data_IF_589175192548
#
_entry.id   IF_589175192548
#
_cell.length_a   1.000
_cell.length_b   1.000
_cell.length_c   1.000
_cell.angle_alpha   90.00
_cell.angle_beta   90.00
_cell.angle_gamma   90.00
#
_symmetry.space_group_name_H-M   'P 1'
#
loop_
_entity.id
_entity.type
_entity.pdbx_description
1 polymer ?
#
# COMPACT_ATOMS: atom_id res chain seq x y z
N UNK A 1 16.01 -11.94 -7.78
CA UNK A 1 14.71 -12.51 -6.54
C UNK A 1 13.71 -12.77 -7.71
N UNK A 2 13.26 -14.10 -7.82
CA UNK A 2 12.41 -14.69 -8.95
C UNK A 2 10.55 -14.47 -8.42
N UNK A 3 10.01 -13.64 -9.34
CA UNK A 3 8.30 -12.92 -9.42
C UNK A 3 7.45 -14.34 -8.78
N UNK A 4 7.95 -15.66 -9.16
CA UNK A 4 7.12 -16.79 -9.12
C UNK A 4 6.48 -16.72 -8.08
N UNK A 5 7.00 -16.58 -6.91
CA UNK A 5 6.50 -17.05 -5.65
C UNK A 5 5.09 -16.22 -5.45
N UNK A 6 5.86 -14.90 -5.50
CA UNK A 6 4.59 -13.92 -5.11
C UNK A 6 3.30 -14.48 -6.12
N UNK A 7 3.48 -14.43 -7.38
CA UNK A 7 2.78 -15.18 -8.51
C UNK A 7 1.99 -16.17 -7.97
N UNK A 8 2.45 -17.19 -7.09
CA UNK A 8 1.91 -18.50 -6.54
C UNK A 8 0.77 -17.85 -5.37
N UNK A 9 1.33 -16.66 -4.42
CA UNK A 9 0.63 -16.65 -3.40
C UNK A 9 -0.74 -15.90 -3.78
N UNK A 10 -0.62 -14.77 -4.90
CA UNK A 10 -1.90 -14.19 -5.23
C UNK A 10 -2.53 -14.74 -5.67
N UNK A 11 -2.17 -15.99 -6.49
CA UNK A 11 -3.35 -16.94 -7.03
C UNK A 11 -4.01 -17.46 -6.00
N UNK A 12 -3.43 -18.22 -5.02
CA UNK A 12 -4.11 -18.65 -3.72
C UNK A 12 -4.73 -18.42 -3.17
N UNK A 13 -4.63 -16.27 -2.84
CA UNK A 13 -5.44 -15.62 -2.26
C UNK A 13 -6.72 -15.76 -3.37
N UNK A 14 -6.37 -15.06 -4.78
CA UNK A 14 -7.14 -15.30 -5.65
C UNK A 14 -8.20 -16.34 -5.74
N UNK A 15 -8.14 -17.64 -5.38
CA UNK A 15 -8.95 -18.75 -5.05
C UNK A 15 -9.79 -18.90 -3.93
N UNK A 16 -8.65 -18.40 -3.07
CA UNK A 16 -9.72 -19.05 -1.74
C UNK A 16 -10.82 -17.69 -1.84
N UNK A 17 -10.72 -16.29 -2.28
CA UNK A 17 -11.25 -15.30 -2.60
C UNK A 17 -12.54 -15.73 -3.49
N UNK A 18 -12.28 -16.54 -4.33
CA UNK A 18 -13.69 -16.74 -5.34
C UNK A 18 -14.09 -18.05 -5.49
N UNK A 19 -13.95 -19.08 -4.15
CA UNK A 19 -14.21 -20.74 -4.23
C UNK A 19 -14.52 -20.42 -2.22
N UNK A 20 -13.75 -19.77 -1.74
CA UNK A 20 -14.01 -20.00 -0.32
C UNK A 20 -15.22 -19.64 0.01
N UNK A 21 -15.56 -20.67 1.52
CA UNK A 21 -17.10 -20.27 2.11
C UNK A 21 -17.12 -18.86 2.39
N UNK A 22 -18.14 -17.88 2.53
CA UNK A 22 -18.04 -16.22 2.84
C UNK A 22 -18.22 -15.98 4.16
N UNK A 23 -19.09 -17.09 4.93
CA UNK A 23 -19.74 -17.25 6.18
C UNK A 23 -18.80 -17.79 7.06
N UNK A 24 -17.38 -19.19 6.37
CA UNK A 24 -16.48 -18.94 7.17
C UNK A 24 -15.10 -17.96 7.15
N UNK A 25 -15.06 -17.66 6.14
CA UNK A 25 -13.90 -16.81 5.58
C UNK A 25 -14.35 -15.02 6.14
N UNK A 26 -15.32 -14.83 6.64
CA UNK A 26 -15.80 -13.84 7.47
C UNK A 26 -16.04 -13.68 9.18
N UNK A 27 -15.56 -14.98 9.46
CA UNK A 27 -15.94 -14.91 10.84
C UNK A 27 -14.77 -14.13 11.49
N UNK A 28 -15.09 -13.54 12.15
CA UNK A 28 -14.46 -12.38 13.34
C UNK A 28 -13.40 -13.70 14.48
N UNK A 29 -11.98 -13.47 14.42
CA UNK A 29 -11.21 -14.61 15.19
C UNK A 29 -10.75 -13.72 16.05
N UNK A 30 -10.18 -12.83 15.55
CA UNK A 30 -9.04 -12.17 17.10
C UNK A 30 -9.28 -10.21 16.93
N UNK A 31 -9.18 -9.67 17.79
CA UNK A 31 -8.39 -8.30 17.13
C UNK A 31 -6.90 -8.28 17.31
N UNK A 32 -5.95 -7.61 16.13
CA UNK A 32 -4.92 -7.41 16.37
C UNK A 32 -4.44 -6.46 16.57
N UNK A 33 -2.87 -6.14 16.99
CA UNK A 33 -2.22 -4.99 17.80
C UNK A 33 -2.55 -3.91 17.57
N UNK A 34 -3.10 -3.69 16.37
CA UNK A 34 -4.05 -2.16 16.06
C UNK A 34 -5.15 -2.09 16.60
N UNK A 35 -6.42 -3.09 17.42
CA UNK A 35 -7.75 -3.00 18.16
C UNK A 35 -8.58 -3.05 16.48
N UNK A 36 -8.31 -3.98 15.59
CA UNK A 36 -8.66 -3.99 14.54
C UNK A 36 -9.21 -5.31 14.39
N UNK A 37 -10.37 -5.79 13.78
CA UNK A 37 -11.00 -7.08 13.95
C UNK A 37 -10.45 -7.70 12.69
N UNK A 38 -9.92 -9.02 12.85
CA UNK A 38 -9.21 -9.97 12.29
C UNK A 38 -10.47 -10.82 11.60
N UNK A 39 -10.21 -10.85 10.56
CA UNK A 39 -11.11 -12.12 10.14
C UNK A 39 -10.19 -13.61 9.64
N UNK A 40 -10.91 -14.29 9.67
CA UNK A 40 -10.21 -16.03 8.95
C UNK A 40 -9.38 -15.49 7.69
N UNK A 41 -10.33 -15.39 6.61
CA UNK A 41 -9.29 -14.85 5.37
C UNK A 41 -7.88 -14.36 5.86
N UNK A 42 -8.23 -12.48 6.57
CA UNK A 42 -6.71 -12.39 6.71
C UNK A 42 -5.61 -12.96 7.32
N UNK A 43 -6.09 -13.97 8.13
CA UNK A 43 -4.98 -15.18 8.49
C UNK A 43 -4.98 -15.98 7.68
N UNK A 44 -5.63 -16.45 6.59
CA UNK A 44 -5.40 -17.13 5.81
C UNK A 44 -4.40 -16.42 4.91
N UNK A 45 -4.78 -15.29 4.22
CA UNK A 45 -3.72 -14.86 3.35
C UNK A 45 -2.44 -14.20 3.82
N UNK A 46 -2.10 -13.97 5.28
CA UNK A 46 -1.16 -13.18 5.87
C UNK A 46 -0.43 -14.62 6.07
N UNK A 47 -0.79 -15.85 6.07
CA UNK A 47 -0.41 -17.23 6.21
C UNK A 47 0.58 -18.24 4.67
N UNK A 48 -0.42 -17.64 4.03
CA UNK A 48 0.32 -17.59 2.51
C UNK A 48 1.36 -17.16 2.44
N UNK A 49 1.28 -15.32 2.49
CA UNK A 49 2.99 -14.84 2.55
C UNK A 49 3.78 -14.85 3.16
N UNK A 50 3.81 -15.64 4.51
CA UNK A 50 4.57 -15.94 5.34
C UNK A 50 5.15 -16.92 5.05
N UNK A 51 4.53 -17.47 4.25
CA UNK A 51 4.98 -19.79 3.61
C UNK A 51 5.90 -18.88 2.86
N UNK A 52 5.28 -18.23 1.87
CA UNK A 52 6.63 -17.52 1.04
C UNK A 52 7.88 -16.86 1.30
N UNK A 53 7.54 -16.17 2.42
CA UNK A 53 8.63 -15.12 3.01
C UNK A 53 9.74 -16.38 3.79
N UNK A 54 9.47 -17.30 4.11
CA UNK A 54 10.06 -18.41 5.04
C UNK A 54 10.68 -18.72 3.97
N UNK A 55 10.37 -19.63 2.65
CA UNK A 55 10.81 -20.52 1.47
C UNK A 55 11.54 -19.81 0.54
N UNK A 56 12.05 -18.53 1.08
CA UNK A 56 12.88 -17.32 -0.10
C UNK A 56 13.75 -17.52 1.15
N UNK A 57 14.94 -17.75 -0.14
CA UNK A 57 16.34 -17.71 1.13
C UNK A 57 16.75 -16.40 1.58
N UNK A 58 16.88 -15.33 0.49
CA UNK A 58 17.07 -13.94 0.36
C UNK A 58 16.22 -12.92 1.49
N UNK A 59 15.02 -13.41 1.82
CA UNK A 59 14.39 -12.78 2.62
C UNK A 59 14.74 -13.50 3.95
N UNK A 60 15.21 -12.44 5.09
CA UNK A 60 15.71 -12.93 6.25
C UNK A 60 14.81 -12.48 7.54
N UNK A 61 13.40 -11.49 7.36
CA UNK A 61 12.30 -11.45 7.98
C UNK A 61 10.98 -10.53 7.15
N UNK A 62 10.24 -10.94 7.65
CA UNK A 62 8.94 -10.19 7.18
C UNK A 62 8.20 -9.06 8.28
N UNK A 63 7.35 -8.24 7.66
CA UNK A 63 6.44 -6.85 8.28
C UNK A 63 5.38 -7.70 8.38
N UNK A 64 4.32 -7.97 8.59
CA UNK A 64 2.72 -7.92 8.22
C UNK A 64 2.22 -7.11 8.90
N UNK A 65 0.73 -6.44 8.61
CA UNK A 65 -0.74 -6.09 9.22
C UNK A 65 -0.78 -7.43 10.60
N UNK A 66 -0.65 -7.89 10.36
CA UNK A 66 -1.07 -9.39 11.54
C UNK A 66 -0.56 -9.61 12.26
N UNK A 67 1.08 -8.87 11.98
CA UNK A 67 2.04 -9.33 12.80
C UNK A 67 2.47 -8.07 14.36
N UNK A 68 2.45 -8.59 15.26
CA UNK A 68 2.94 -7.17 16.54
C UNK A 68 3.98 -6.77 16.10
N UNK A 69 5.11 -7.53 15.63
CA UNK A 69 6.53 -7.08 15.53
C UNK A 69 7.15 -7.83 13.93
N UNK A 70 8.16 -7.12 13.85
CA UNK A 70 9.04 -7.85 12.53
C UNK A 70 9.08 -9.22 13.14
N UNK A 71 9.01 -9.66 12.45
CA UNK A 71 9.88 -11.40 12.32
C UNK A 71 11.09 -11.82 11.85
N UNK A 72 12.13 -12.18 12.52
CA UNK A 72 13.28 -12.40 11.72
C UNK A 72 13.20 -13.46 11.69
N UNK A 73 14.00 -14.35 10.34
CA UNK A 73 14.29 -15.81 10.46
C UNK A 73 15.59 -16.36 11.80
N UNK A 74 15.00 -17.20 11.75
CA UNK A 74 16.45 -17.59 13.10
C UNK A 74 18.08 -17.83 12.72
N UNK A 75 17.88 -17.92 11.31
CA UNK A 75 19.45 -18.10 10.73
C UNK A 75 19.87 -16.64 10.60
N UNK A 76 19.33 -15.73 10.83
CA UNK A 76 19.59 -14.25 10.73
C UNK A 76 21.24 -13.56 10.61
N UNK A 77 21.80 -14.20 11.95
CA UNK A 77 22.67 -14.00 12.78
C UNK A 77 24.16 -14.86 11.68
N UNK A 78 23.78 -16.02 11.16
CA UNK A 78 25.31 -16.45 10.27
C UNK A 78 24.91 -15.84 8.77
N UNK A 79 23.59 -15.31 8.32
CA UNK A 79 23.79 -14.17 7.15
C UNK A 79 24.79 -12.66 7.14
N UNK A 80 25.10 -12.27 8.61
CA UNK A 80 25.74 -11.23 8.47
C UNK A 80 26.95 -10.98 7.55
N UNK A 81 27.65 -12.39 7.40
CA UNK A 81 28.82 -12.43 6.85
C UNK A 81 28.74 -12.57 5.30
N UNK A 82 27.86 -13.29 5.14
CA UNK A 82 27.45 -13.29 3.65
C UNK A 82 27.56 -11.54 2.96
N UNK A 83 27.84 -11.81 1.70
CA UNK A 83 28.60 -10.94 0.38
C UNK A 83 27.16 -11.02 -0.53
N UNK A 84 25.75 -11.54 0.19
CA UNK A 84 24.55 -11.50 -0.08
C UNK A 84 23.67 -10.24 0.06
N UNK A 85 22.68 -10.10 -0.75
CA UNK A 85 21.62 -8.99 -0.41
C UNK A 85 20.48 -9.59 0.27
N UNK A 86 20.42 -8.40 1.84
CA UNK A 86 19.09 -9.50 2.63
C UNK A 86 18.14 -8.54 2.50
N UNK A 87 16.90 -9.18 2.69
CA UNK A 87 15.72 -8.45 2.25
C UNK A 87 14.61 -8.68 3.68
N UNK A 88 13.97 -7.56 4.00
CA UNK A 88 12.66 -7.63 4.61
C UNK A 88 11.60 -7.53 3.67
N UNK A 89 10.31 -8.55 3.63
CA UNK A 89 9.28 -8.76 3.62
C UNK A 89 8.09 -7.85 3.86
N UNK A 90 7.71 -6.75 3.57
CA UNK A 90 6.60 -5.90 3.93
C UNK A 90 5.63 -6.37 3.57
N UNK A 91 4.34 -6.19 4.00
CA UNK A 91 3.38 -6.40 3.34
C UNK A 91 1.94 -6.30 4.28
N UNK A 92 0.48 -5.99 3.46
CA UNK A 92 -0.86 -6.18 3.66
C UNK A 92 -1.34 -7.39 3.46
N UNK A 93 -1.60 -8.45 3.75
CA UNK A 93 -2.07 -9.61 3.10
C UNK A 93 -3.69 -9.42 2.44
N UNK A 94 -4.40 -8.74 2.85
CA UNK A 94 -5.52 -8.27 2.26
C UNK A 94 -6.09 -7.09 2.71
N UNK A 95 -5.75 -5.82 2.37
CA UNK A 95 -6.29 -4.48 2.05
C UNK A 95 -7.71 -4.58 1.71
N UNK A 96 -8.49 -4.09 2.49
CA UNK A 96 -9.76 -4.10 2.36
C UNK A 96 -10.30 -4.95 2.40
N UNK A 97 -10.46 -6.16 3.76
CA UNK A 97 -10.76 -7.22 3.65
C UNK A 97 -12.39 -6.94 4.09
N UNK A 98 -13.04 -6.05 4.21
CA UNK A 98 -14.24 -5.81 5.17
C UNK A 98 -15.30 -5.48 3.59
N UNK A 99 -14.49 -5.58 2.45
CA UNK A 99 -15.00 -5.49 1.18
C UNK A 99 -15.75 -6.63 0.92
N UNK A 100 -14.92 -7.73 0.97
CA UNK A 100 -14.79 -9.00 0.82
C UNK A 100 -16.65 -9.23 0.67
N UNK A 101 -17.07 -8.97 2.13
CA UNK A 101 -18.66 -9.67 2.40
C UNK A 101 -19.51 -9.03 1.78
N UNK A 102 -19.33 -7.62 1.03
CA UNK A 102 -20.21 -6.95 0.19
C UNK A 102 -19.95 -7.32 -1.48
N UNK A 103 -18.55 -8.62 -2.05
CA UNK A 103 -18.05 -8.57 -2.88
C UNK A 103 -17.31 -6.98 -3.52
N UNK A 104 -16.61 -6.26 -3.14
CA UNK A 104 -16.31 -5.32 -3.72
C UNK A 104 -14.49 -5.74 -3.31
N UNK A 105 -14.07 -4.83 -4.19
CA UNK A 105 -12.36 -5.35 -4.42
C UNK A 105 -11.84 -5.05 -3.12
N UNK A 106 -10.85 -5.95 -3.35
CA UNK A 106 -10.18 -6.14 -1.80
C UNK A 106 -8.45 -6.19 -2.74
N UNK A 107 -7.24 -6.14 -1.99
CA UNK A 107 -6.10 -6.44 -2.87
C UNK A 107 -4.66 -7.06 -1.17
N UNK A 108 -3.87 -7.40 -1.82
CA UNK A 108 -2.90 -7.65 -1.30
C UNK A 108 -1.70 -6.85 -1.54
N UNK A 109 -0.80 -5.82 -0.99
CA UNK A 109 0.14 -5.38 -1.08
C UNK A 109 1.35 -5.31 -0.65
N UNK A 110 2.54 -5.88 -1.12
CA UNK A 110 3.62 -5.57 -1.03
C UNK A 110 5.13 -4.73 -1.42
N UNK A 111 6.16 -4.75 -0.39
CA UNK A 111 7.26 -4.03 -0.56
C UNK A 111 8.73 -5.04 -0.38
N UNK A 112 9.37 -4.97 -0.78
CA UNK A 112 10.61 -5.88 -0.41
C UNK A 112 11.38 -5.08 -0.40
N UNK A 113 12.20 -4.77 0.86
CA UNK A 113 13.02 -3.62 1.79
C UNK A 113 14.40 -4.27 1.79
N UNK A 114 15.26 -3.67 0.79
CA UNK A 114 16.75 -4.06 1.10
C UNK A 114 17.39 -3.69 2.56
N UNK A 115 18.00 -4.22 3.31
CA UNK A 115 18.57 -4.80 4.87
C UNK A 115 19.15 -4.53 5.12
N UNK A 116 20.36 -4.17 6.01
CA UNK A 116 21.27 -3.92 6.49
C UNK A 116 21.50 -4.58 7.65
N UNK A 117 21.52 -5.82 8.09
CA UNK A 117 21.26 -6.60 9.48
C UNK A 117 22.45 -6.10 10.40
N UNK A 118 23.79 -5.63 10.40
CA UNK A 118 24.76 -5.22 10.96
C UNK A 118 24.03 -3.92 11.67
N UNK A 119 23.72 -2.91 10.70
CA UNK A 119 23.24 -1.83 10.93
C UNK A 119 21.69 -2.04 11.32
N UNK A 120 21.10 -2.48 10.93
CA UNK A 120 19.44 -2.67 11.93
C UNK A 120 18.88 -1.27 10.68
N UNK A 121 18.87 -1.07 9.49
CA UNK A 121 18.77 -0.46 8.73
C UNK A 121 18.36 -0.68 6.99
N UNK A 122 16.96 -0.12 6.79
CA UNK A 122 16.43 -0.39 5.62
C UNK A 122 17.11 0.12 4.84
N UNK A 123 18.07 0.01 3.69
CA UNK A 123 18.94 0.07 2.39
C UNK A 123 17.97 1.07 1.18
N UNK A 124 17.01 0.54 0.63
CA UNK A 124 16.36 0.90 -0.35
C UNK A 124 15.34 -0.49 -0.39
N UNK A 125 14.33 0.33 -1.45
CA UNK A 125 12.98 -0.40 -1.33
C UNK A 125 13.67 -1.62 -3.46
N UNK A 126 13.97 -2.38 -3.57
CA UNK A 126 13.95 -3.48 -4.40
C UNK A 126 12.92 -3.28 -5.33
N UNK A 127 11.90 -4.16 -4.65
CA UNK A 127 10.58 -3.95 -5.35
C UNK A 127 9.28 -3.65 -4.77
N UNK A 128 8.46 -3.32 -5.24
CA UNK A 128 7.00 -3.12 -4.14
C UNK A 128 5.96 -3.51 -5.56
N UNK A 129 4.58 -3.74 -5.07
CA UNK A 129 3.71 -4.32 -5.61
C UNK A 129 2.45 -4.71 -5.33
N UNK A 130 0.88 -4.83 -5.76
CA UNK A 130 -0.16 -5.13 -5.57
C UNK A 130 -0.70 -6.63 -6.11
N UNK A 131 -1.85 -7.46 -5.83
CA UNK A 131 -2.34 -8.22 -6.62
C UNK A 131 -3.86 -7.50 -5.75
N UNK A 132 -4.77 -6.91 -6.79
CA UNK A 132 -5.81 -6.85 -7.01
C UNK A 132 -7.14 -8.04 -7.40
N UNK A 133 -8.16 -7.90 -6.26
CA UNK A 133 -9.05 -9.38 -6.40
C UNK A 133 -10.34 -8.65 -6.43
N UNK A 134 -11.09 -8.25 -7.94
CA UNK A 134 -12.04 -7.75 -8.41
C UNK A 134 -12.63 -8.51 -9.75
N UNK A 135 -13.26 -7.51 -10.09
CA UNK A 135 -13.58 -8.58 -11.41
C UNK A 135 -12.73 -9.17 -12.50
N UNK A 136 -11.40 -8.57 -12.21
CA UNK A 136 -10.48 -9.25 -13.18
C UNK A 136 -9.29 -9.50 -11.53
N UNK A 137 -8.60 -10.48 -11.99
CA UNK A 137 -7.12 -10.69 -10.66
C UNK A 137 -6.02 -9.67 -11.48
N UNK A 138 -5.93 -8.86 -11.01
CA UNK A 138 -5.01 -7.85 -11.69
C UNK A 138 -3.64 -7.53 -10.53
N UNK A 139 -2.29 -8.05 -11.09
CA UNK A 139 -1.09 -7.88 -10.42
C UNK A 139 -0.24 -6.46 -11.28
N UNK A 140 0.58 -5.68 -9.99
CA UNK A 140 1.38 -4.68 -10.27
C UNK A 140 2.55 -4.84 -9.85
N UNK A 141 3.77 -4.65 -10.88
CA UNK A 141 4.83 -5.09 -10.24
C UNK A 141 5.91 -3.40 -10.19
N UNK A 142 6.54 -2.93 -9.66
CA UNK A 142 7.50 -1.83 -9.76
C UNK A 142 8.66 -2.06 -9.14
N UNK A 143 9.97 -2.06 -9.83
CA UNK A 143 11.32 -1.78 -10.04
C UNK A 143 11.61 -0.56 -9.85
N UNK A 144 12.73 0.00 -9.74
CA UNK A 144 13.75 1.33 -10.06
C UNK A 144 13.22 1.24 -11.68
N UNK A 145 12.66 2.36 -12.27
CA UNK A 145 12.43 2.74 -13.46
C UNK A 145 11.60 1.72 -14.23
N UNK A 146 10.73 0.96 -13.60
CA UNK A 146 10.44 -0.10 -14.67
C UNK A 146 8.88 -0.57 -13.94
N UNK A 147 7.21 -0.46 -14.18
CA UNK A 147 6.44 -0.58 -13.91
C UNK A 147 5.53 -1.34 -14.23
N UNK A 148 4.92 -3.08 -14.48
CA UNK A 148 4.75 -3.78 -15.50
C UNK A 148 2.98 -4.23 -14.89
N UNK A 149 1.91 -4.77 -15.23
CA UNK A 149 0.97 -4.98 -15.16
C UNK A 149 0.90 -6.14 -16.00
N UNK A 150 -0.25 -7.17 -14.89
CA UNK A 150 -0.40 -8.42 -15.36
C UNK A 150 -1.94 -8.79 -15.25
N UNK A 151 -2.31 -9.87 -15.95
CA UNK A 151 -3.51 -10.13 -15.35
C UNK A 151 -3.76 -11.49 -15.25
N UNK A 152 -4.10 -12.48 -14.43
CA UNK A 152 -4.10 -13.79 -13.99
C UNK A 152 -5.51 -13.95 -14.87
N UNK A 153 -4.98 -15.02 -15.78
CA UNK A 153 -5.83 -15.90 -16.72
C UNK A 153 -6.86 -16.93 -16.23
N UNK A 154 -7.88 -18.06 -17.52
CA UNK A 154 -8.08 -19.10 -16.87
C UNK A 154 -7.09 -20.21 -15.96
N UNK A 155 -5.98 -20.13 -16.95
CA UNK A 155 -5.08 -21.24 -16.74
C UNK A 155 -4.22 -21.26 -15.25
N UNK A 156 -4.36 -19.99 -14.49
CA UNK A 156 -3.95 -19.60 -13.07
C UNK A 156 -2.26 -19.00 -13.29
N UNK A 157 -2.42 -18.54 -14.59
CA UNK A 157 -1.08 -17.90 -14.96
C UNK A 157 -1.00 -16.26 -15.05
N UNK A 158 -0.25 -15.27 -14.56
CA UNK A 158 -0.19 -14.33 -14.84
C UNK A 158 0.18 -13.49 -16.11
N UNK A 159 -0.53 -13.21 -17.14
CA UNK A 159 0.19 -12.35 -18.38
C UNK A 159 0.26 -11.28 -18.45
N UNK A 160 1.79 -10.98 -18.99
CA UNK A 160 2.12 -9.54 -19.11
C UNK A 160 1.20 -9.03 -20.04
N UNK A 161 0.45 -7.65 -19.46
CA UNK A 161 -0.37 -6.44 -20.30
C UNK A 161 0.05 -5.37 -21.15
N UNK A 162 1.24 -4.48 -19.77
CA UNK A 162 1.21 -3.76 -20.39
C UNK A 162 2.61 -2.94 -19.03
N UNK A 163 3.71 -2.02 -19.45
CA UNK A 163 4.17 -1.33 -18.64
C UNK A 163 3.78 0.14 -18.24
N UNK A 164 3.73 0.67 -17.19
CA UNK A 164 3.28 1.61 -17.39
C UNK A 164 4.01 2.69 -16.83
N UNK A 165 4.45 4.17 -18.00
CA UNK A 165 5.59 4.82 -17.54
C UNK A 165 4.96 6.46 -16.99
N UNK A 166 3.26 6.61 -16.51
CA UNK A 166 3.09 7.92 -16.09
C UNK A 166 1.69 7.55 -15.78
N UNK A 167 1.29 8.58 -14.98
CA UNK A 167 -0.19 8.42 -14.75
C UNK A 167 -0.85 9.59 -14.98
N UNK A 168 -1.82 9.48 -15.88
CA UNK A 168 -2.83 9.77 -16.38
C UNK A 168 -3.29 11.16 -15.73
N UNK A 169 -3.82 12.21 -16.30
CA UNK A 169 -4.32 13.38 -15.52
C UNK A 169 -6.11 13.35 -15.63
N UNK A 170 -6.44 13.24 -14.37
CA UNK A 170 -8.50 13.29 -14.57
C UNK A 170 -8.70 14.02 -13.21
N UNK A 171 -10.10 14.53 -13.75
CA UNK A 171 -10.93 15.15 -12.20
C UNK A 171 -11.19 14.31 -11.41
N UNK A 172 -10.74 13.36 -10.86
CA UNK A 172 -11.48 12.28 -9.57
C UNK A 172 -10.12 12.27 -8.39
N UNK A 173 -11.12 12.22 -7.45
CA UNK A 173 -10.22 12.51 -6.13
C UNK A 173 -10.81 11.05 -5.20
N UNK A 174 -9.89 10.59 -4.46
CA UNK A 174 -10.29 9.44 -3.70
C UNK A 174 -10.02 9.92 -2.16
N UNK A 175 -11.46 9.91 -1.22
CA UNK A 175 -11.31 10.69 0.09
C UNK A 175 -12.53 10.31 0.77
N UNK A 176 -12.03 9.54 1.82
CA UNK A 176 -13.13 9.39 3.34
C UNK A 176 -14.20 10.60 3.91
N UNK A 177 -14.46 11.12 2.77
CA UNK A 177 -15.58 12.36 3.37
C UNK A 177 -16.34 12.28 4.17
N UNK A 178 -16.71 11.07 4.78
CA UNK A 178 -17.34 10.83 6.13
C UNK A 178 -16.68 11.41 7.15
N UNK A 179 -15.39 12.18 7.40
CA UNK A 179 -14.52 12.70 8.26
C UNK A 179 -14.48 14.32 7.77
N UNK A 180 -15.24 15.27 6.65
CA UNK A 180 -14.93 16.17 6.09
C UNK A 180 -15.11 17.03 7.15
N UNK A 181 -16.26 16.84 8.43
CA UNK A 181 -16.06 17.93 9.03
C UNK A 181 -14.96 18.35 10.87
N UNK A 182 -14.20 16.93 10.44
CA UNK A 182 -13.29 16.85 11.42
C UNK A 182 -12.03 16.76 10.83
N UNK A 183 -11.81 16.80 9.42
CA UNK A 183 -10.10 17.33 8.92
C UNK A 183 -9.69 18.93 9.25
N UNK A 184 -8.67 18.69 9.05
CA UNK A 184 -7.87 20.15 9.10
C UNK A 184 -8.19 21.03 8.02
N UNK A 185 -7.69 22.35 8.32
CA UNK A 185 -8.30 23.36 7.26
C UNK A 185 -7.78 23.36 5.91
N UNK A 186 -6.80 22.96 5.36
CA UNK A 186 -6.16 22.78 4.10
C UNK A 186 -6.98 21.69 3.47
N UNK A 187 -7.19 20.53 4.04
CA UNK A 187 -7.59 19.09 3.49
C UNK A 187 -9.23 19.99 3.43
N UNK A 188 -10.24 20.80 4.19
CA UNK A 188 -11.27 21.29 3.86
C UNK A 188 -11.26 22.26 2.51
N UNK A 189 -10.12 23.00 2.45
CA UNK A 189 -9.93 23.69 1.27
C UNK A 189 -9.79 23.35 0.23
N UNK A 190 -9.24 21.90 0.37
CA UNK A 190 -9.03 21.45 -0.87
C UNK A 190 -10.58 20.26 -1.62
N UNK A 191 -10.73 19.68 -0.43
CA UNK A 191 -12.04 19.26 -0.77
C UNK A 191 -13.42 19.64 -1.61
N UNK A 192 -13.16 21.12 -0.69
CA UNK A 192 -14.06 22.24 -1.27
C UNK A 192 -13.81 22.96 -2.39
N UNK A 193 -12.53 22.65 -2.79
CA UNK A 193 -12.08 23.03 -4.59
C UNK A 193 -12.31 21.83 -5.46
N UNK A 194 -11.99 20.72 -4.91
CA UNK A 194 -12.74 19.87 -6.21
C UNK A 194 -14.28 19.77 -6.07
N UNK A 195 -14.96 19.58 -5.20
CA UNK A 195 -16.28 19.86 -5.47
C UNK A 195 -16.98 21.32 -6.11
N UNK A 196 -16.24 22.19 -6.27
CA UNK A 196 -16.56 23.38 -7.38
C UNK A 196 -15.79 23.57 -8.31
N UNK A 197 -14.78 22.59 -9.17
CA UNK A 197 -14.69 22.25 -9.71
C UNK A 197 -14.32 20.72 -10.83
N UNK A 198 -15.87 20.38 -10.64
CA UNK A 198 -16.18 19.01 -11.53
C UNK A 198 -15.34 18.33 -11.18
N UNK A 199 -14.89 17.90 -10.21
CA UNK A 199 -14.02 16.68 -9.39
C UNK A 199 -15.21 15.85 -9.28
N UNK A 200 -14.66 14.40 -9.92
CA UNK A 200 -15.82 13.12 -9.42
C UNK A 200 -15.22 12.51 -7.79
N UNK A 201 -16.08 12.77 -7.27
CA UNK A 201 -15.45 11.66 -6.22
C UNK A 201 -15.65 9.87 -6.10
N UNK A 202 -14.69 9.38 -5.84
CA UNK A 202 -14.55 7.82 -5.87
C UNK A 202 -13.93 7.36 -4.69
N UNK A 203 -14.75 6.18 -4.13
CA UNK A 203 -13.98 5.68 -3.06
C UNK A 203 -14.21 4.59 -2.88
N UNK A 204 -13.49 3.88 -2.59
CA UNK A 204 -13.82 1.90 -2.08
C UNK A 204 -13.65 1.58 -1.14
N UNK A 205 -12.97 2.54 -0.02
CA UNK A 205 -12.46 1.50 0.91
C UNK A 205 -11.34 0.95 1.10
N UNK A 206 -10.39 0.27 -0.09
CA UNK A 206 -9.48 -0.28 -0.21
C UNK A 206 -8.38 0.72 -0.89
N UNK A 207 -7.04 0.69 0.18
CA UNK A 207 -6.36 1.66 -0.19
C UNK A 207 -5.69 1.39 -2.47
N UNK A 208 -5.65 0.02 -2.09
CA UNK A 208 -5.07 -0.67 -2.86
C UNK A 208 -5.91 -0.69 -4.18
N UNK A 209 -7.40 -0.48 -3.52
CA UNK A 209 -8.33 -0.77 -5.10
C UNK A 209 -8.13 0.99 -5.90
N UNK A 210 -8.49 1.81 -4.39
CA UNK A 210 -8.52 3.52 -4.93
C UNK A 210 -7.23 3.39 -5.67
N UNK A 211 -6.06 3.18 -5.67
CA UNK A 211 -4.62 3.61 -5.97
C UNK A 211 -4.49 3.13 -7.59
N UNK A 212 -5.05 2.10 -7.40
CA UNK A 212 -5.17 1.43 -8.82
C UNK A 212 -6.18 1.94 -10.04
N UNK A 213 -7.04 2.62 -9.53
CA UNK A 213 -7.48 3.48 -10.15
C UNK A 213 -7.16 4.75 -10.57
N UNK A 214 -6.50 5.51 -10.01
CA UNK A 214 -5.42 6.87 -9.87
C UNK A 214 -4.62 6.13 -11.22
N UNK A 215 -3.51 4.94 -10.59
CA UNK A 215 -2.94 4.44 -11.95
C UNK A 215 -3.03 4.52 -13.29
N UNK A 216 -4.51 3.89 -13.19
CA UNK A 216 -5.05 3.63 -14.48
C UNK A 216 -5.55 4.06 -15.69
N UNK A 217 -6.66 5.56 -14.44
CA UNK A 217 -7.67 6.57 -15.62
C UNK A 217 -6.87 7.94 -14.58
N UNK A 218 -6.10 8.33 -13.44
CA UNK A 218 -5.59 9.56 -13.30
C UNK A 218 -6.28 9.90 -11.93
N UNK A 219 -5.83 10.99 -11.14
CA UNK A 219 -6.91 11.67 -9.97
C UNK A 219 -5.53 11.60 -8.95
N UNK A 220 -6.32 11.59 -7.66
CA UNK A 220 -5.62 12.27 -6.49
C UNK A 220 -6.57 11.53 -5.26
N UNK A 221 -5.58 10.75 -4.17
CA UNK A 221 -5.72 9.96 -3.46
C UNK A 221 -5.40 10.83 -2.10
N UNK A 222 -6.28 11.30 -1.21
CA UNK A 222 -6.06 11.96 0.12
C UNK A 222 -6.63 10.90 1.70
N UNK A 223 -5.62 10.39 2.28
CA UNK A 223 -6.41 9.94 3.91
C UNK A 223 -5.48 10.72 4.78
N UNK A 224 -6.49 11.84 5.29
CA UNK A 224 -6.14 12.60 5.77
C UNK A 224 -5.77 12.34 7.67
N UNK A 225 -5.01 12.97 8.44
CA UNK A 225 -5.15 12.95 10.11
C UNK A 225 -6.44 13.65 10.26
N UNK A 226 -6.94 13.76 10.94
CA UNK A 226 -8.33 14.47 11.79
C UNK A 226 -8.11 14.26 13.12
N UNK A 227 -9.15 15.20 13.71
CA UNK A 227 -9.62 15.09 15.07
C UNK A 227 -9.36 13.42 15.72
N UNK A 228 -10.04 12.05 15.04
CA UNK A 228 -10.04 11.24 16.09
C UNK A 228 -8.72 10.52 15.58
N UNK A 229 -8.26 10.56 14.56
CA UNK A 229 -6.98 9.69 14.04
C UNK A 229 -6.02 10.87 13.80
N UNK A 230 -5.07 11.44 15.13
CA UNK A 230 -4.51 12.75 14.79
C UNK A 230 -3.10 11.75 13.65
N UNK A 231 -2.74 10.77 14.14
CA UNK A 231 -2.05 10.29 13.37
C UNK A 231 -1.72 9.64 11.62
N UNK A 232 -3.63 9.95 11.54
CA UNK A 232 -3.75 9.37 10.01
C UNK A 232 -4.20 7.58 10.37
N UNK A 233 -4.82 7.03 8.84
CA UNK A 233 -4.81 5.74 9.35
C UNK A 233 -4.18 4.93 8.65
N UNK A 234 -3.49 5.28 7.73
CA UNK A 234 -2.64 4.27 6.04
C UNK A 234 -1.25 4.10 7.24
N UNK A 235 -1.39 2.84 7.17
CA UNK A 235 0.41 2.05 7.61
C UNK A 235 1.39 2.41 6.53
N UNK A 236 2.26 2.85 7.56
CA UNK A 236 3.44 3.34 6.70
C UNK A 236 4.39 1.98 5.90
N UNK A 237 5.12 1.11 6.62
CA UNK A 237 5.53 -0.06 6.10
C UNK A 237 5.18 -0.94 4.65
N UNK A 238 3.72 -1.53 5.03
CA UNK A 238 2.88 -1.89 3.99
C UNK A 238 1.78 -1.67 3.19
N UNK A 239 1.47 -0.12 3.75
CA UNK A 239 0.76 0.26 2.33
C UNK A 239 1.34 1.91 1.98
N UNK A 240 1.45 2.96 2.96
CA UNK A 240 2.27 3.97 2.47
C UNK A 240 3.58 4.09 1.59
N UNK A 241 4.19 3.28 1.71
CA UNK A 241 5.84 3.01 1.66
C UNK A 241 5.74 1.99 0.04
N UNK A 242 5.16 1.06 0.23
CA UNK A 242 5.03 0.16 -1.15
C UNK A 242 4.34 0.97 -2.39
N UNK A 243 3.32 1.59 -2.26
CA UNK A 243 2.99 2.98 -2.60
C UNK A 243 3.20 4.33 -3.15
N UNK A 244 4.23 4.85 -2.29
CA UNK A 244 4.95 5.84 -2.33
C UNK A 244 6.37 5.04 -3.86
N UNK A 245 6.74 4.21 -3.59
CA UNK A 245 7.37 3.69 -4.61
C UNK A 245 6.95 3.62 -5.92
N UNK A 246 5.39 2.66 -6.08
CA UNK A 246 4.87 2.42 -7.16
C UNK A 246 5.12 3.90 -7.74
N UNK A 247 4.20 4.93 -7.44
CA UNK A 247 4.03 6.33 -8.21
C UNK A 247 4.81 7.10 -7.98
N UNK A 248 6.63 6.76 -7.77
CA UNK A 248 7.77 7.52 -7.95
C UNK A 248 8.17 7.03 -8.98
N UNK A 249 7.88 5.44 -10.05
CA UNK A 249 8.17 5.04 -10.56
C UNK A 249 7.29 5.38 -11.96
N UNK A 250 6.18 6.07 -12.17
CA UNK A 250 5.54 6.75 -12.93
C UNK A 250 5.25 7.88 -13.06
N UNK A 251 6.59 8.48 -13.00
CA UNK A 251 5.71 10.61 -12.73
C UNK A 251 4.97 10.73 -11.46
N UNK A 252 4.74 9.95 -10.89
CA UNK A 252 3.73 10.52 -9.34
C UNK A 252 4.63 10.85 -8.17
N UNK A 253 3.64 10.96 -7.25
CA UNK A 253 4.33 11.14 -5.58
C UNK A 253 3.82 10.61 -4.65
N UNK A 254 4.05 10.13 -3.89
CA UNK A 254 3.34 9.80 -2.44
C UNK A 254 4.10 10.82 -1.25
N UNK A 255 3.14 11.33 -0.84
CA UNK A 255 3.65 12.45 0.00
C UNK A 255 2.93 12.52 1.75
N UNK A 256 3.15 13.66 2.33
CA UNK A 256 3.05 13.86 3.49
C UNK A 256 1.72 15.19 3.80
N UNK A 257 0.66 15.08 4.18
CA UNK A 257 0.35 16.35 4.68
C UNK A 257 1.07 17.83 4.26
N UNK A 258 2.28 17.71 4.60
CA UNK A 258 2.90 18.95 4.29
C UNK A 258 3.76 18.67 2.99
N UNK A 259 3.37 18.14 1.86
CA UNK A 259 4.05 17.81 0.91
C UNK A 259 5.23 17.63 1.00
N UNK A 260 5.48 16.62 2.08
CA UNK A 260 7.35 16.12 1.99
C UNK A 260 6.77 14.67 1.41
N UNK A 261 7.92 14.16 0.63
CA UNK A 261 7.98 12.98 0.02
C UNK A 261 8.10 12.05 1.24
N UNK A 262 7.12 10.64 0.85
CA UNK A 262 7.54 9.75 2.42
C UNK A 262 8.87 8.94 2.15
N UNK A 263 9.00 8.38 0.74
CA UNK A 263 10.17 7.95 0.29
C UNK A 263 11.71 8.63 1.02
N UNK A 264 11.49 10.02 1.68
CA UNK A 264 13.30 10.50 1.92
C UNK A 264 13.31 10.15 3.22
N UNK A 265 12.64 9.73 4.11
CA UNK A 265 12.83 9.23 5.15
C UNK A 265 12.95 7.82 5.49
N UNK A 266 13.12 7.09 4.52
CA UNK A 266 13.28 5.48 4.31
C UNK A 266 14.89 5.00 5.12
N UNK A 267 15.70 5.55 5.04
CA UNK A 267 17.21 5.79 5.43
C UNK A 267 17.58 5.72 6.90
N UNK A 268 16.40 6.24 7.50
CA UNK A 268 16.43 6.96 8.72
C UNK A 268 15.37 5.93 9.74
N UNK A 269 15.22 4.72 9.57
CA UNK A 269 13.74 3.52 10.12
C UNK A 269 15.17 2.48 10.54
N UNK A 270 15.53 2.54 11.86
CA UNK A 270 16.10 1.29 12.40
C UNK A 270 14.62 0.41 12.80
N UNK A 271 14.91 -1.01 11.84
CA UNK A 271 13.27 -1.39 12.23
C UNK A 271 12.89 -2.34 13.69
N UNK A 272 14.05 -2.63 14.29
CA UNK A 272 14.00 -3.39 15.50
C UNK A 272 13.33 -2.76 16.44
N UNK A 273 13.67 -1.28 16.87
CA UNK A 273 13.22 -0.01 17.30
C UNK A 273 11.66 0.47 17.17
N UNK A 274 11.40 0.17 15.58
CA UNK A 274 10.31 0.92 15.04
C UNK A 274 8.90 0.07 15.55
N UNK A 275 8.11 0.91 16.19
CA UNK A 275 6.71 0.65 15.73
C UNK A 275 5.89 0.18 14.36
N UNK A 276 5.99 -1.16 13.50
CA UNK A 276 5.39 -1.43 12.92
C UNK A 276 4.07 -0.94 12.14
N UNK A 277 3.64 -1.07 13.46
CA UNK A 277 2.14 -0.82 12.96
C UNK A 277 1.83 1.33 12.84
N UNK A 278 3.08 1.38 12.74
CA UNK A 278 3.20 3.32 12.59
C UNK A 278 2.40 3.64 11.39
N UNK A 279 1.31 4.58 11.82
CA UNK A 279 0.16 5.21 10.98
C UNK A 279 0.84 6.55 9.97
N UNK A 280 0.27 6.85 9.63
CA UNK A 280 0.62 8.12 8.89
C UNK A 280 -0.33 8.81 7.81
N UNK A 281 -0.44 10.07 7.76
CA UNK A 281 -1.52 10.67 6.42
C UNK A 281 -0.92 10.59 5.44
N UNK A 282 -1.46 10.70 3.87
CA UNK A 282 -0.94 9.85 2.55
C UNK A 282 -1.41 10.91 1.75
N UNK A 283 -1.07 11.52 0.28
CA UNK A 283 -1.23 12.31 -0.42
C UNK A 283 -0.50 11.35 -1.97
N UNK A 284 -1.52 10.71 -2.89
CA UNK A 284 -0.36 10.05 -4.09
C UNK A 284 -1.36 10.41 -5.47
N UNK A 285 -0.63 11.12 -5.92
CA UNK A 285 -1.06 11.76 -7.52
C UNK A 285 -0.27 12.00 -8.45
N UNK A 286 -0.23 11.89 -9.37
CA UNK A 286 0.54 12.60 -10.18
C UNK A 286 1.37 13.89 -9.69
N UNK A 287 3.06 14.23 -10.23
CA UNK A 287 3.67 15.84 -9.93
C UNK A 287 2.65 16.76 -10.23
N UNK A 288 1.68 16.69 -11.32
CA UNK A 288 1.40 18.38 -12.00
C UNK A 288 -0.27 18.46 -10.94
N UNK A 289 -0.59 17.41 -10.17
CA UNK A 289 -1.85 17.74 -9.74
C UNK A 289 -1.48 17.64 -8.35
N UNK A 290 0.17 17.28 -8.01
CA UNK A 290 0.70 17.86 -6.48
C UNK A 290 1.01 19.30 -6.44
N UNK A 291 1.54 19.93 -7.51
CA UNK A 291 2.00 21.13 -7.61
C UNK A 291 0.97 22.25 -7.69
N UNK A 292 -0.63 21.78 -8.46
CA UNK A 292 -1.77 22.00 -8.20
C UNK A 292 -2.12 22.37 -6.91
N UNK A 293 -2.53 21.44 -6.01
CA UNK A 293 -2.52 21.64 -5.09
C UNK A 293 -1.98 22.34 -3.74
N UNK A 294 -0.31 22.50 -4.02
CA UNK A 294 0.16 23.36 -3.27
C UNK A 294 -0.20 25.10 -3.36
N UNK A 295 -0.77 25.06 -4.62
CA UNK A 295 -1.05 26.28 -5.50
C UNK A 295 -2.36 26.85 -4.99
N UNK A 296 -3.46 26.19 -5.30
CA UNK A 296 -4.69 26.35 -4.04
C UNK A 296 -4.50 26.55 -2.69
N UNK A 297 -3.74 25.49 -1.72
CA UNK A 297 -3.39 25.91 -0.06
C UNK A 297 -2.50 27.14 -0.45
N UNK A 298 -2.03 27.96 -1.01
CA UNK A 298 -1.01 28.83 -0.74
C UNK A 298 -1.71 30.16 -1.82
N UNK A 299 -2.68 30.53 -2.19
CA UNK A 299 -3.90 31.35 -2.81
C UNK A 299 -4.76 31.54 -1.21
N UNK A 300 -5.51 30.70 -1.15
CA UNK A 300 -5.82 30.22 -0.08
C UNK A 300 -5.72 31.08 1.49
N UNK A 301 -4.44 30.74 1.47
CA UNK A 301 -3.43 31.35 2.85
C UNK A 301 -3.34 32.84 2.73
N UNK A 302 -2.65 33.64 1.33
CA UNK A 302 -2.70 34.70 1.56
C UNK A 302 -3.91 35.31 1.07
N UNK A 303 -5.08 34.83 0.87
CA UNK A 303 -6.50 35.70 0.82
C UNK A 303 -6.87 35.92 2.62
N UNK A 304 -6.12 34.89 3.48
CA UNK A 304 -6.84 35.45 4.83
C UNK A 304 -5.53 36.03 5.75
N UNK A 305 -4.64 36.45 4.80
CA UNK A 305 -3.53 37.64 5.76
C UNK A 305 -3.94 38.64 5.54
#
# INVERSE_FOLDING_TARGET
MNCSGLQTCFIKISELLRYGDLQDLNKDCNVNSSLDKVKEIDIIANNIMIGFANSTEDIVGYISEENTHVVFKDNIESRKNINSKNYILAFDPLDGSKNVVSNITSGTLYCLLEYDIENDKILSIEEAGYCIYGAKTVMLTAKKFEVKLYELNRNNEFNFVKKIYKIPQCKIYHCNESYSNIYDEDVKILMKHFKNNDYSLRYVGSIVADCHQIISEGGIFIYSNNKKYPEGKIRYYYEALPLSFIFSQIQGVGLDLNFKEILSNLKKVNLTKEYIHKRIPIILCNKIDSEYMQNILRINHDNYC
#
